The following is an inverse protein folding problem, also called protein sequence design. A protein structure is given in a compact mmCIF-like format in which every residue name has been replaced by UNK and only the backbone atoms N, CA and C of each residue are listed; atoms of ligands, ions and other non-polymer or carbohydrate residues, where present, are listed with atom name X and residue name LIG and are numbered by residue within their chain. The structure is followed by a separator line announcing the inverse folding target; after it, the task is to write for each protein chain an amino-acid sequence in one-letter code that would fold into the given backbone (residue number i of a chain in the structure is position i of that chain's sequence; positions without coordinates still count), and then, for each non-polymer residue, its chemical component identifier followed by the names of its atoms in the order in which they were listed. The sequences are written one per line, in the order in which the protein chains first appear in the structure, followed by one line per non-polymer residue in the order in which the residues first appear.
data_IF_423381508263
#
_entry.id   IF_423381508263
#
_cell.length_a   1.000
_cell.length_b   1.000
_cell.length_c   1.000
_cell.angle_alpha   90.00
_cell.angle_beta   90.00
_cell.angle_gamma   90.00
#
_symmetry.space_group_name_H-M   'P 1'
#
loop_
_entity.id
_entity.type
_entity.pdbx_description
1 polymer ?
#
# COMPACT_ATOMS: atom_id res chain seq x y z
N UNK A 1 -30.34 -40.03 -45.21
CA UNK A 1 -31.97 -39.54 -45.36
C UNK A 1 -32.75 -40.37 -44.42
N UNK A 2 -33.49 -38.73 -43.86
CA UNK A 2 -34.99 -39.72 -43.19
C UNK A 2 -34.56 -40.56 -41.56
N UNK A 3 -34.29 -40.27 -40.57
CA UNK A 3 -35.21 -39.82 -39.80
C UNK A 3 -36.24 -40.08 -38.78
N UNK A 4 -35.91 -40.14 -37.41
CA UNK A 4 -36.98 -39.92 -36.47
C UNK A 4 -36.70 -40.66 -35.31
N UNK A 5 -36.84 -40.23 -34.01
CA UNK A 5 -37.39 -41.44 -32.48
C UNK A 5 -37.21 -42.47 -32.18
N UNK A 6 -37.39 -42.82 -31.03
CA UNK A 6 -37.46 -42.18 -29.92
C UNK A 6 -36.81 -43.51 -28.48
N UNK A 7 -36.21 -42.81 -27.62
CA UNK A 7 -36.55 -43.08 -26.37
C UNK A 7 -35.59 -42.43 -25.08
N UNK A 8 -36.44 -41.62 -24.04
CA UNK A 8 -36.27 -41.69 -22.96
C UNK A 8 -35.27 -42.18 -22.13
N UNK A 9 -34.30 -40.68 -21.11
CA UNK A 9 -34.00 -41.36 -19.78
C UNK A 9 -33.88 -39.88 -18.93
N UNK A 10 -34.62 -39.84 -17.93
CA UNK A 10 -34.73 -38.56 -17.58
C UNK A 10 -33.49 -39.02 -16.09
N UNK A 11 -33.02 -37.86 -16.03
CA UNK A 11 -31.59 -37.76 -14.81
C UNK A 11 -31.58 -36.27 -14.17
N UNK A 12 -32.61 -36.27 -13.15
CA UNK A 12 -32.44 -35.09 -11.98
C UNK A 12 -31.36 -35.06 -11.31
N UNK A 13 -30.65 -33.81 -10.93
CA UNK A 13 -30.11 -33.94 -9.85
C UNK A 13 -28.55 -34.35 -9.45
N UNK A 14 -27.27 -33.91 -9.58
CA UNK A 14 -26.86 -32.97 -8.29
C UNK A 14 -25.23 -32.53 -8.63
N UNK A 15 -25.10 -31.47 -7.89
CA UNK A 15 -23.78 -30.76 -7.79
C UNK A 15 -23.04 -31.58 -7.39
N UNK A 16 -21.54 -31.49 -7.97
CA UNK A 16 -20.49 -31.36 -7.37
C UNK A 16 -18.99 -30.77 -8.23
N UNK A 17 -19.18 -29.82 -8.10
CA UNK A 17 -18.01 -28.83 -8.70
C UNK A 17 -16.78 -28.77 -7.58
N UNK A 18 -16.08 -30.22 -8.03
CA UNK A 18 -14.67 -30.10 -7.02
C UNK A 18 -13.57 -29.18 -7.15
N UNK A 19 -13.40 -28.26 -6.38
CA UNK A 19 -12.84 -27.35 -5.71
C UNK A 19 -11.84 -28.08 -5.26
N UNK A 20 -10.30 -27.93 -5.83
CA UNK A 20 -9.35 -28.67 -5.48
C UNK A 20 -8.53 -28.30 -3.88
N UNK A 21 -8.81 -28.87 -2.49
CA UNK A 21 -8.07 -28.13 -1.48
C UNK A 21 -7.19 -27.34 -1.67
N UNK A 22 -6.42 -26.18 -1.48
CA UNK A 22 -5.29 -25.84 -1.01
C UNK A 22 -4.49 -26.86 0.11
N UNK A 23 -3.26 -27.64 -0.42
CA UNK A 23 -2.52 -28.04 0.46
C UNK A 23 -1.83 -27.22 1.46
N UNK A 24 -2.01 -27.01 2.89
CA UNK A 24 -1.06 -26.21 3.69
C UNK A 24 -0.05 -26.31 3.65
N UNK A 25 1.19 -25.09 2.82
CA UNK A 25 2.54 -24.67 2.68
C UNK A 25 2.52 -23.26 3.72
N UNK A 26 2.15 -23.68 5.51
CA UNK A 26 3.05 -23.30 6.00
C UNK A 26 4.49 -23.45 5.94
N UNK A 27 5.40 -22.47 5.00
CA UNK A 27 6.73 -22.39 5.25
C UNK A 27 7.42 -20.73 5.33
N UNK A 28 7.67 -19.92 6.58
CA UNK A 28 8.44 -18.66 6.14
C UNK A 28 8.47 -17.73 5.64
N UNK A 29 6.92 -17.00 5.41
CA UNK A 29 7.32 -16.25 4.62
C UNK A 29 7.60 -14.94 5.49
N UNK A 30 8.73 -14.29 5.22
CA UNK A 30 9.37 -12.75 6.22
C UNK A 30 7.76 -12.14 6.19
N UNK A 31 8.09 -10.99 7.05
CA UNK A 31 6.56 -10.16 7.57
C UNK A 31 6.15 -9.19 6.42
N UNK A 32 6.81 -9.54 5.39
CA UNK A 32 6.33 -8.93 3.89
C UNK A 32 6.22 -9.61 2.66
N UNK A 33 5.94 -10.93 3.28
CA UNK A 33 5.41 -12.05 1.89
C UNK A 33 4.13 -12.13 2.90
N UNK A 34 3.92 -12.52 3.95
CA UNK A 34 2.41 -12.21 4.96
C UNK A 34 1.37 -11.08 4.30
N UNK A 35 2.12 -10.16 4.26
CA UNK A 35 1.29 -8.77 3.58
C UNK A 35 0.81 -9.29 2.20
N UNK A 36 1.29 -9.59 1.12
CA UNK A 36 1.22 -10.01 -0.01
C UNK A 36 -0.01 -11.32 -0.37
N UNK A 37 0.70 -11.72 0.83
CA UNK A 37 -0.66 -12.91 0.86
C UNK A 37 -1.87 -12.49 1.71
N UNK A 38 -1.53 -11.84 2.59
CA UNK A 38 -3.20 -10.63 2.89
C UNK A 38 -3.79 -9.89 2.10
N UNK A 39 -2.87 -9.27 1.30
CA UNK A 39 -3.31 -9.01 0.15
C UNK A 39 -4.67 -9.40 -0.90
N UNK A 40 -4.05 -10.60 -1.07
CA UNK A 40 -4.36 -11.89 -2.25
C UNK A 40 -5.93 -12.27 -1.28
N UNK A 41 -5.50 -12.84 0.14
CA UNK A 41 -6.95 -13.32 0.40
C UNK A 41 -7.75 -12.38 0.75
N UNK A 42 -7.20 -10.92 1.08
CA UNK A 42 -8.21 -10.16 1.26
C UNK A 42 -9.02 -9.23 -0.36
N UNK A 43 -7.85 -9.90 -1.02
CA UNK A 43 -8.79 -9.23 -2.86
C UNK A 43 -9.82 -10.70 -2.68
N UNK A 44 -9.97 -11.98 -2.67
CA UNK A 44 -10.51 -13.03 -2.36
C UNK A 44 -11.81 -13.27 -1.33
N UNK A 45 -11.51 -12.08 -0.09
CA UNK A 45 -12.05 -11.85 0.67
C UNK A 45 -13.75 -10.71 0.52
N UNK A 46 -12.80 -9.49 -0.34
CA UNK A 46 -13.48 -8.78 -0.59
C UNK A 46 -14.71 -8.69 -1.37
N UNK A 47 -14.21 -9.69 -2.92
CA UNK A 47 -15.41 -10.47 -3.76
C UNK A 47 -16.61 -10.84 -3.27
N UNK A 48 -16.47 -11.27 -1.79
CA UNK A 48 -17.83 -12.08 -0.85
C UNK A 48 -18.62 -11.13 0.03
N UNK A 49 -18.29 -10.21 0.28
CA UNK A 49 -18.72 -8.86 0.63
C UNK A 49 -19.01 -7.75 0.29
N UNK A 50 -19.80 -7.83 -1.03
CA UNK A 50 -20.38 -5.99 -1.48
C UNK A 50 -21.29 -5.68 -1.52
N UNK A 51 -21.58 -5.54 -0.07
CA UNK A 51 -22.85 -4.51 -0.04
C UNK A 51 -22.39 -3.09 -0.95
N UNK A 52 -22.54 -2.54 -1.71
CA UNK A 52 -21.78 -1.62 -2.53
C UNK A 52 -21.69 -0.34 -1.81
N UNK A 53 -20.49 -0.60 -1.59
CA UNK A 53 -19.70 0.61 -0.39
C UNK A 53 -20.72 2.18 -1.07
N UNK A 54 -20.87 2.90 -0.05
CA UNK A 54 -21.53 4.06 -0.29
C UNK A 54 -20.89 5.33 -0.45
N UNK A 55 -21.42 5.93 -1.73
CA UNK A 55 -20.93 6.74 -2.17
C UNK A 55 -21.59 8.69 -2.26
N UNK A 56 -20.80 9.43 -1.84
CA UNK A 56 -21.18 11.07 -1.95
C UNK A 56 -21.85 10.97 -3.43
N UNK A 57 -22.73 11.07 -3.47
CA UNK A 57 -23.82 11.33 -4.77
C UNK A 57 -23.20 13.04 -5.79
N UNK A 58 -22.07 13.52 -5.38
CA UNK A 58 -21.69 14.57 -5.95
C UNK A 58 -20.27 14.94 -5.42
N UNK A 59 -19.13 14.55 -5.91
CA UNK A 59 -17.79 15.60 -5.54
C UNK A 59 -18.05 16.98 -5.12
N UNK A 60 -19.20 17.31 -5.58
CA UNK A 60 -19.55 19.40 -5.39
C UNK A 60 -20.09 19.28 -4.43
N UNK A 61 -21.03 18.16 -3.15
CA UNK A 61 -20.74 18.38 -2.37
C UNK A 61 -20.20 18.53 -1.46
N UNK A 62 -19.16 18.01 -1.24
CA UNK A 62 -17.49 17.50 -0.61
C UNK A 62 -17.05 18.93 -0.76
N UNK A 63 -17.09 19.68 -1.67
CA UNK A 63 -16.13 21.02 -2.09
C UNK A 63 -17.22 22.44 -1.65
N UNK A 64 -18.47 22.55 -1.81
CA UNK A 64 -19.72 23.28 -1.61
C UNK A 64 -20.17 23.59 -0.65
N UNK A 65 -20.40 22.10 0.21
CA UNK A 65 -21.18 22.48 1.23
C UNK A 65 -20.10 21.02 2.67
N UNK A 66 -19.12 21.25 2.86
CA UNK A 66 -18.28 20.56 3.58
C UNK A 66 -18.63 19.52 4.61
N UNK A 67 -19.34 20.60 5.76
CA UNK A 67 -20.32 20.23 6.71
C UNK A 67 -21.48 19.21 6.32
N UNK A 68 -22.18 19.14 5.52
CA UNK A 68 -23.34 18.47 4.69
C UNK A 68 -22.38 16.90 4.52
N UNK A 69 -21.54 17.20 4.13
CA UNK A 69 -20.52 15.90 3.40
C UNK A 69 -20.44 14.35 4.71
N UNK A 70 -19.45 15.74 5.75
CA UNK A 70 -19.30 14.98 7.18
C UNK A 70 -20.92 14.69 7.54
N UNK A 71 -21.67 15.31 7.65
CA UNK A 71 -23.01 14.52 8.57
C UNK A 71 -23.65 13.66 7.76
N UNK A 72 -23.27 13.00 6.78
CA UNK A 72 -23.96 12.31 5.54
C UNK A 72 -22.66 11.25 5.99
N UNK A 73 -21.69 11.56 6.01
CA UNK A 73 -20.61 10.40 6.59
C UNK A 73 -20.49 9.67 7.52
N UNK A 74 -21.12 10.56 8.72
CA UNK A 74 -21.15 10.02 9.68
C UNK A 74 -22.55 9.34 10.10
N UNK A 75 -23.44 9.13 9.58
CA UNK A 75 -25.00 8.40 9.24
C UNK A 75 -24.48 7.20 8.27
N UNK A 76 -23.69 7.09 7.82
CA UNK A 76 -23.61 5.71 6.91
C UNK A 76 -22.39 5.05 7.93
N UNK A 77 -21.56 6.22 8.84
CA UNK A 77 -20.77 5.33 10.06
C UNK A 77 -20.93 4.28 10.59
N UNK A 78 -22.17 5.73 11.23
CA UNK A 78 -23.00 4.93 12.18
C UNK A 78 -24.42 4.07 12.02
N UNK A 79 -24.47 3.84 10.53
CA UNK A 79 -25.52 2.41 9.97
C UNK A 79 -24.70 1.35 9.84
N UNK A 80 -22.70 1.46 9.94
CA UNK A 80 -22.11 0.43 9.65
C UNK A 80 -21.84 0.00 8.27
N UNK A 81 -21.75 0.97 7.50
CA UNK A 81 -22.09 0.84 6.02
C UNK A 81 -20.60 1.53 5.35
N UNK A 82 -19.56 2.24 6.40
CA UNK A 82 -18.75 2.62 6.33
C UNK A 82 -17.66 2.30 7.77
N UNK A 83 -17.02 1.30 7.44
CA UNK A 83 -16.27 0.89 8.37
C UNK A 83 -14.87 0.89 8.67
N UNK A 84 -14.45 1.18 7.38
CA UNK A 84 -12.61 1.92 6.67
C UNK A 84 -12.54 3.27 6.87
N UNK A 85 -11.36 3.67 6.57
CA UNK A 85 -10.62 5.11 7.04
C UNK A 85 -10.87 5.21 5.07
N UNK A 86 -10.19 4.14 4.49
CA UNK A 86 -10.39 3.81 3.06
C UNK A 86 -11.86 3.89 2.36
N UNK A 87 -12.82 3.45 3.03
CA UNK A 87 -14.11 3.57 2.52
C UNK A 87 -14.58 4.83 2.89
N UNK A 88 -13.94 5.90 4.08
CA UNK A 88 -14.82 7.10 4.29
C UNK A 88 -13.85 8.04 3.16
N UNK A 89 -12.16 7.96 2.60
CA UNK A 89 -12.05 8.62 1.51
C UNK A 89 -12.81 8.34 0.35
N UNK A 90 -13.07 6.88 0.06
CA UNK A 90 -13.79 7.03 -1.28
C UNK A 90 -14.87 7.34 -1.39
N UNK A 91 -15.81 7.47 -0.12
CA UNK A 91 -17.22 8.15 -0.02
C UNK A 91 -17.15 9.39 -0.19
N UNK A 92 -16.15 10.02 0.42
CA UNK A 92 -15.91 11.49 0.12
C UNK A 92 -15.22 11.91 -1.18
N UNK A 93 -14.79 10.95 -1.87
CA UNK A 93 -14.29 10.85 -3.41
C UNK A 93 -15.38 11.07 -4.33
N UNK A 94 -16.66 10.56 -3.65
CA UNK A 94 -17.78 10.44 -5.03
C UNK A 94 -17.12 10.00 -5.97
N UNK A 95 -17.23 10.14 -7.25
CA UNK A 95 -16.39 9.25 -8.18
C UNK A 95 -15.17 10.30 -8.80
N UNK A 96 -14.59 10.89 -7.69
CA UNK A 96 -13.12 11.63 -8.43
C UNK A 96 -12.01 10.06 -8.06
N UNK A 97 -12.09 9.46 -9.45
CA UNK A 97 -11.08 7.88 -9.14
C UNK A 97 -9.83 8.02 -9.48
N UNK A 98 -9.36 9.63 -9.83
CA UNK A 98 -7.50 9.81 -10.01
C UNK A 98 -7.21 10.59 -8.69
N UNK A 99 -8.20 11.23 -7.67
CA UNK A 99 -7.27 11.53 -6.41
C UNK A 99 -7.12 10.68 -5.60
N UNK A 100 -5.85 10.31 -4.62
CA UNK A 100 -5.66 9.41 -3.70
C UNK A 100 -6.31 10.30 -1.95
N UNK A 101 -6.26 11.96 -2.38
CA UNK A 101 -6.40 12.43 -1.16
C UNK A 101 -7.88 13.38 -1.11
N UNK A 102 -8.28 13.71 0.12
CA UNK A 102 -9.56 14.30 -0.02
C UNK A 102 -9.53 15.85 -0.70
N UNK A 103 -10.45 16.15 -0.47
CA UNK A 103 -10.80 17.66 -1.19
C UNK A 103 -10.01 18.62 0.06
N UNK A 104 -9.65 19.39 0.10
CA UNK A 104 -8.60 20.45 0.57
C UNK A 104 -9.90 20.97 1.34
N UNK A 105 -10.87 21.71 1.30
CA UNK A 105 -11.63 22.72 1.82
C UNK A 105 -12.15 21.48 2.56
N UNK A 106 -12.57 20.27 2.19
CA UNK A 106 -13.39 19.02 3.34
C UNK A 106 -12.48 18.93 4.00
N UNK A 107 -11.02 19.09 3.70
CA UNK A 107 -9.87 18.60 5.27
C UNK A 107 -9.84 19.54 6.12
N UNK A 108 -9.65 20.78 6.17
CA UNK A 108 -9.96 22.62 6.42
C UNK A 108 -11.07 22.07 7.53
N UNK A 109 -12.22 21.61 6.77
CA UNK A 109 -13.64 21.68 7.44
C UNK A 109 -13.95 20.84 8.85
N UNK A 110 -12.42 19.61 8.12
CA UNK A 110 -12.61 17.86 8.92
C UNK A 110 -11.58 18.61 10.22
N UNK A 111 -10.87 18.95 10.05
CA UNK A 111 -9.52 19.26 11.23
C UNK A 111 -10.45 20.56 11.71
N UNK A 112 -11.00 21.73 11.64
CA UNK A 112 -11.49 22.08 12.35
C UNK A 112 -12.91 21.58 13.83
N UNK A 113 -13.82 20.55 12.93
CA UNK A 113 -14.49 20.11 13.47
C UNK A 113 -14.09 18.96 14.28
N UNK A 114 -13.16 18.57 14.06
CA UNK A 114 -12.20 17.16 14.67
C UNK A 114 -10.68 17.39 15.07
N UNK A 115 -10.41 18.41 16.10
CA UNK A 115 -8.91 18.68 16.03
C UNK A 115 -8.45 17.26 16.72
N UNK A 116 -7.30 17.22 16.08
CA UNK A 116 -6.52 16.34 16.60
C UNK A 116 -5.43 16.45 17.89
N UNK A 117 -5.76 16.26 19.19
CA UNK A 117 -5.22 16.45 20.16
C UNK A 117 -5.90 16.87 21.24
N UNK A 118 -6.89 16.62 21.12
CA UNK A 118 -7.54 16.57 22.73
C UNK A 118 -8.13 15.21 23.00
N UNK A 119 -6.73 13.91 23.25
CA UNK A 119 -7.34 13.11 23.84
C UNK A 119 -6.50 12.89 25.58
N UNK A 120 -7.09 14.30 26.21
CA UNK A 120 -6.42 13.66 28.06
C UNK A 120 -8.04 14.16 28.26
N UNK A 121 -9.02 14.92 27.87
CA UNK A 121 -9.88 14.51 28.25
C UNK A 121 -10.78 13.10 28.30
N UNK A 122 -10.70 12.49 29.68
CA UNK A 122 -12.06 11.15 29.67
C UNK A 122 -13.19 11.52 29.03
N UNK A 123 -13.51 10.62 28.39
CA UNK A 123 -14.97 10.20 27.49
C UNK A 123 -15.92 10.59 28.60
N UNK A 124 -17.02 12.35 28.46
CA UNK A 124 -17.66 12.38 29.05
C UNK A 124 -18.67 11.22 29.79
N UNK A 125 -18.90 10.97 30.87
CA UNK A 125 -20.23 9.81 31.04
C UNK A 125 -21.27 10.13 30.36
N UNK A 126 -20.90 9.06 29.45
CA UNK A 126 -22.40 8.90 28.87
C UNK A 126 -22.11 9.17 27.31
N UNK A 127 -21.35 9.67 26.92
CA UNK A 127 -20.54 9.21 25.27
C UNK A 127 -21.39 8.34 24.67
N UNK A 128 -22.23 8.47 23.59
CA UNK A 128 -23.13 6.91 22.94
C UNK A 128 -22.09 6.33 21.95
N UNK A 129 -21.39 5.22 22.40
CA UNK A 129 -20.07 4.72 21.59
C UNK A 129 -20.43 4.74 20.46
N UNK A 130 -21.49 4.64 19.38
CA UNK A 130 -21.13 4.82 18.04
C UNK A 130 -20.76 6.51 17.41
N UNK A 131 -21.34 7.73 18.59
CA UNK A 131 -20.53 8.79 18.24
C UNK A 131 -19.56 9.02 18.50
N UNK A 132 -18.48 8.63 19.79
CA UNK A 132 -17.40 8.16 19.62
C UNK A 132 -16.20 7.50 18.61
N UNK A 133 -17.29 6.48 18.22
CA UNK A 133 -16.42 5.74 16.66
C UNK A 133 -16.38 6.36 15.21
N UNK A 134 -17.59 7.67 15.47
CA UNK A 134 -17.35 8.27 14.08
C UNK A 134 -16.32 10.02 14.59
N UNK A 135 -16.42 10.24 15.44
CA UNK A 135 -15.07 11.12 16.12
C UNK A 135 -14.01 10.56 15.61
N UNK A 136 -13.35 9.19 16.35
CA UNK A 136 -12.06 8.39 16.02
C UNK A 136 -12.19 8.49 14.68
N UNK A 137 -13.03 7.49 14.06
CA UNK A 137 -12.71 7.56 12.29
C UNK A 137 -12.33 9.03 11.20
N UNK A 138 -12.83 10.01 12.30
CA UNK A 138 -12.61 11.44 11.51
C UNK A 138 -11.65 12.18 11.52
N UNK A 139 -10.92 11.58 13.36
CA UNK A 139 -9.44 11.97 13.90
C UNK A 139 -8.74 11.34 12.96
N UNK A 140 -8.77 9.76 12.68
CA UNK A 140 -7.94 9.16 12.22
C UNK A 140 -7.80 9.44 10.29
N UNK A 141 -8.50 10.06 9.79
CA UNK A 141 -9.03 10.57 8.47
C UNK A 141 -7.87 11.88 8.99
N UNK A 142 -8.19 12.76 9.25
CA UNK A 142 -7.28 14.05 9.45
C UNK A 142 -5.60 13.68 9.73
N UNK A 143 -4.98 12.69 10.34
CA UNK A 143 -4.03 12.35 11.01
C UNK A 143 -3.16 11.83 9.56
N UNK A 144 -3.89 11.29 9.02
CA UNK A 144 -3.48 10.44 7.70
C UNK A 144 -3.32 11.30 6.63
N UNK A 145 -4.66 12.03 6.10
CA UNK A 145 -3.75 13.62 5.14
C UNK A 145 -3.05 14.18 5.40
N UNK A 146 -3.03 14.77 7.31
CA UNK A 146 -1.68 15.32 7.27
C UNK A 146 -0.03 14.65 7.37
N UNK A 147 -0.40 13.37 7.45
CA UNK A 147 0.63 12.49 7.12
C UNK A 147 1.26 12.69 5.51
N UNK A 148 0.13 12.50 4.61
CA UNK A 148 0.20 12.52 3.03
C UNK A 148 0.80 13.45 2.86
N UNK A 149 -0.10 14.85 3.26
CA UNK A 149 1.06 16.34 3.00
C UNK A 149 2.46 16.37 3.33
N UNK A 150 2.79 15.99 4.63
CA UNK A 150 4.50 16.05 4.93
C UNK A 150 4.83 14.89 3.68
N UNK A 151 4.38 14.16 3.15
CA UNK A 151 5.04 13.43 2.16
C UNK A 151 5.24 13.96 1.00
N UNK A 152 4.45 14.57 1.12
CA UNK A 152 4.07 15.28 -0.54
C UNK A 152 5.13 16.45 -0.33
N UNK A 153 5.19 17.29 0.73
CA UNK A 153 6.17 17.95 0.73
C UNK A 153 7.65 17.20 0.81
N UNK A 154 8.14 16.35 1.24
CA UNK A 154 9.24 15.54 1.41
C UNK A 154 9.37 14.94 -0.06
N UNK A 155 8.34 14.95 -1.14
CA UNK A 155 8.84 14.27 -2.33
C UNK A 155 9.32 15.37 -3.03
N UNK A 156 8.90 16.74 -2.71
CA UNK A 156 9.15 18.11 -3.40
C UNK A 156 10.94 18.17 -3.16
N UNK A 157 11.35 17.71 -1.41
CA UNK A 157 12.87 18.17 -1.11
C UNK A 157 14.00 17.64 -2.25
N UNK A 158 14.54 18.53 -2.40
CA UNK A 158 15.53 17.80 -3.57
C UNK A 158 16.41 17.17 -2.36
N UNK A 159 18.04 16.37 -3.12
CA UNK A 159 18.54 15.98 -2.66
C UNK A 159 19.90 17.44 -1.76
N UNK A 160 20.31 16.91 -0.91
CA UNK A 160 21.42 17.89 -0.52
C UNK A 160 22.76 17.00 -0.20
N UNK A 161 23.58 17.74 -0.36
CA UNK A 161 25.07 16.56 -0.31
C UNK A 161 25.57 17.49 0.48
N UNK A 162 24.99 18.35 1.00
CA UNK A 162 25.83 18.88 2.68
C UNK A 162 24.47 18.55 3.59
N UNK A 163 23.68 17.58 3.52
CA UNK A 163 22.88 17.63 5.10
C UNK A 163 23.47 15.68 4.91
N UNK A 164 23.42 15.23 5.68
CA UNK A 164 24.18 14.39 6.44
C UNK A 164 23.02 13.61 6.46
N UNK A 165 21.61 13.34 6.44
CA UNK A 165 20.62 12.25 6.64
C UNK A 165 19.90 12.17 5.49
N UNK A 166 20.80 12.92 4.07
CA UNK A 166 20.28 12.28 2.70
C UNK A 166 21.71 11.65 2.31
N UNK A 167 22.92 11.91 2.80
CA UNK A 167 23.94 11.06 2.62
C UNK A 167 23.84 9.81 3.27
N UNK A 168 23.41 9.62 4.32
CA UNK A 168 23.11 8.47 4.71
C UNK A 168 22.42 7.31 4.44
N UNK A 169 21.39 8.30 3.61
CA UNK A 169 20.38 7.34 2.74
C UNK A 169 20.88 6.59 1.76
N UNK A 170 22.11 6.93 1.29
CA UNK A 170 22.66 6.86 -0.30
C UNK A 170 23.73 5.21 0.49
N UNK A 171 24.48 5.94 1.55
CA UNK A 171 25.15 4.92 2.38
C UNK A 171 24.59 3.41 2.36
N UNK A 172 23.36 3.73 3.33
CA UNK A 172 22.81 2.53 3.71
C UNK A 172 22.09 2.00 2.23
N UNK A 173 21.95 2.42 1.49
CA UNK A 173 21.01 1.90 0.32
C UNK A 173 22.60 0.87 -0.01
N UNK A 174 23.44 1.54 -0.89
CA UNK A 174 24.34 1.12 -0.71
C UNK A 174 24.68 -0.30 -0.14
N UNK A 175 24.97 -0.17 1.40
CA UNK A 175 25.29 -1.33 2.28
C UNK A 175 24.01 -2.85 1.62
N UNK A 176 22.75 -1.99 1.75
CA UNK A 176 21.62 -2.82 1.29
C UNK A 176 21.66 -3.58 -0.23
N UNK A 177 21.95 -3.04 -0.99
CA UNK A 177 22.31 -3.14 -2.26
C UNK A 177 23.71 -4.63 -2.08
N UNK A 178 24.30 -4.71 -0.86
CA UNK A 178 25.50 -6.06 -0.88
C UNK A 178 26.47 -4.95 -1.19
N UNK A 179 27.31 -4.21 -1.32
CA UNK A 179 28.30 -3.47 -1.24
C UNK A 179 28.61 -3.22 -0.01
N UNK A 180 30.18 -2.95 0.25
CA UNK A 180 30.82 -2.71 1.63
C UNK A 180 31.13 -1.30 1.66
N UNK A 181 30.57 -1.04 2.74
CA UNK A 181 30.57 0.00 3.52
C UNK A 181 31.62 0.99 3.05
N UNK A 182 33.02 0.52 2.86
CA UNK A 182 33.99 1.16 3.01
C UNK A 182 34.73 1.46 1.69
N UNK A 183 33.67 0.94 0.59
CA UNK A 183 33.84 1.40 -1.12
C UNK A 183 32.90 2.31 -1.36
N UNK A 184 31.87 2.71 -0.47
CA UNK A 184 30.75 3.62 -0.49
C UNK A 184 31.61 4.68 -1.38
N UNK A 185 31.02 5.36 -2.70
CA UNK A 185 31.73 6.41 -3.06
C UNK A 185 30.19 7.31 -3.35
N UNK A 186 30.11 8.34 -3.13
CA UNK A 186 28.48 9.41 -3.60
C UNK A 186 28.79 9.55 -5.52
N UNK A 187 29.32 9.02 -6.27
CA UNK A 187 29.07 9.04 -7.56
C UNK A 187 30.05 7.75 -7.77
N UNK A 188 29.75 7.16 -8.25
CA UNK A 188 30.27 5.96 -8.66
C UNK A 188 29.66 4.97 -9.86
N UNK A 189 29.78 4.20 -10.95
CA UNK A 189 29.71 3.35 -11.68
C UNK A 189 28.85 2.21 -11.20
N UNK A 190 28.90 1.96 -9.94
CA UNK A 190 28.09 0.70 -9.33
C UNK A 190 26.72 1.04 -9.04
N UNK A 191 26.35 1.84 -8.85
CA UNK A 191 25.14 2.65 -8.48
C UNK A 191 23.98 2.29 -9.84
N UNK A 192 24.81 2.16 -10.97
CA UNK A 192 24.14 1.11 -12.37
C UNK A 192 23.63 -0.22 -11.69
N UNK A 193 24.06 -0.68 -10.86
CA UNK A 193 23.71 -2.65 -10.48
C UNK A 193 22.24 -2.52 -9.89
N UNK A 194 22.29 -1.07 -9.23
CA UNK A 194 20.24 -1.18 -8.77
C UNK A 194 19.60 -0.03 -9.47
N UNK A 195 20.08 -0.04 -10.58
CA UNK A 195 19.25 0.23 -12.05
C UNK A 195 19.15 1.95 -11.89
N UNK A 196 20.29 2.72 -10.66
CA UNK A 196 20.57 4.01 -11.56
C UNK A 196 21.16 4.04 -12.97
N UNK A 197 20.83 5.67 -12.96
CA UNK A 197 21.86 6.10 -14.71
C UNK A 197 22.87 6.78 -14.37
N UNK A 198 24.04 6.62 -14.56
CA UNK A 198 25.33 7.16 -14.88
C UNK A 198 25.57 6.84 -13.64
N UNK A 199 26.56 7.81 -13.54
CA UNK A 199 27.54 7.74 -11.85
C UNK A 199 27.13 8.17 -10.59
N UNK A 200 25.81 8.87 -11.24
CA UNK A 200 25.50 10.30 -10.08
C UNK A 200 24.13 9.18 -9.41
N UNK A 201 23.36 8.67 -8.43
CA UNK A 201 22.31 7.93 -8.45
C UNK A 201 21.03 9.58 -8.15
N UNK A 202 21.69 11.02 -7.81
CA UNK A 202 20.72 12.15 -7.68
C UNK A 202 20.51 12.68 -9.30
N UNK A 203 20.75 12.22 -9.98
CA UNK A 203 20.68 12.66 -11.47
C UNK A 203 18.92 12.09 -11.60
N UNK A 204 18.89 11.23 -10.97
CA UNK A 204 17.68 10.64 -11.04
C UNK A 204 16.78 10.69 -10.56
N UNK A 205 16.52 11.31 -9.41
CA UNK A 205 15.89 11.82 -8.18
C UNK A 205 14.55 12.81 -8.40
N UNK A 206 15.03 13.94 -9.77
CA UNK A 206 14.22 14.78 -10.25
C UNK A 206 12.68 14.71 -10.00
N UNK A 207 11.80 13.82 -10.20
CA UNK A 207 10.43 13.55 -9.80
C UNK A 207 10.06 12.80 -8.44
N UNK A 208 11.04 12.49 -7.77
CA UNK A 208 10.55 11.58 -6.59
C UNK A 208 11.54 12.25 -5.18
N UNK A 209 12.29 13.28 -5.50
CA UNK A 209 12.88 13.64 -4.18
C UNK A 209 13.44 12.95 -3.24
N UNK A 210 13.81 13.54 -2.11
CA UNK A 210 14.27 12.49 -1.00
C UNK A 210 13.14 11.33 -0.56
N UNK A 211 12.12 11.86 -0.94
CA UNK A 211 11.32 10.44 -0.27
C UNK A 211 11.42 9.23 -1.24
N UNK A 212 11.63 9.62 -2.28
CA UNK A 212 11.51 8.21 -3.41
C UNK A 212 13.13 7.67 -3.24
N UNK A 213 14.02 8.24 -2.61
CA UNK A 213 15.40 7.95 -1.85
C UNK A 213 14.91 6.58 -0.90
N UNK A 214 14.42 7.73 0.31
CA UNK A 214 13.65 6.66 1.50
C UNK A 214 12.84 5.75 1.26
N UNK A 215 12.08 5.65 0.46
CA UNK A 215 11.10 4.33 -0.12
C UNK A 215 11.36 3.37 -0.63
N UNK A 216 12.41 3.63 -1.82
CA UNK A 216 13.90 2.90 -2.32
C UNK A 216 14.24 1.90 -1.45
N UNK A 217 14.91 2.92 -0.73
CA UNK A 217 16.04 2.24 0.54
C UNK A 217 15.24 0.96 1.76
N UNK A 218 14.04 1.84 1.65
CA UNK A 218 12.88 0.75 3.13
C UNK A 218 12.57 -0.12 2.05
N UNK A 219 12.54 -0.27 0.85
CA UNK A 219 12.22 -1.61 0.20
C UNK A 219 13.25 -2.32 -0.29
N UNK A 220 14.70 -1.95 -0.37
CA UNK A 220 16.00 -2.48 -0.50
C UNK A 220 15.76 -3.33 1.06
N UNK A 221 15.83 -3.01 1.97
CA UNK A 221 16.38 -3.06 4.04
C UNK A 221 15.14 -3.79 4.11
N UNK A 222 13.72 -4.06 3.60
CA UNK A 222 12.85 -4.31 4.33
C UNK A 222 12.60 -6.29 3.16
N UNK A 223 12.97 -5.98 1.84
CA UNK A 223 12.77 -6.94 1.07
C UNK A 223 14.31 -7.20 -0.02
N UNK A 224 14.88 -7.40 0.99
CA UNK A 224 16.22 -7.66 0.67
C UNK A 224 16.84 -8.70 -0.52
N UNK A 225 16.32 -9.96 0.10
CA UNK A 225 16.37 -11.16 -1.05
C UNK A 225 15.59 -10.68 -2.23
N UNK A 226 14.35 -10.03 -2.07
CA UNK A 226 13.79 -9.25 -3.27
C UNK A 226 14.70 -8.66 -4.67
N UNK A 227 15.31 -7.32 -3.50
CA UNK A 227 16.42 -6.46 -4.20
C UNK A 227 17.32 -7.54 -5.03
N UNK A 228 18.02 -8.31 -4.17
CA UNK A 228 19.03 -9.14 -4.62
C UNK A 228 18.49 -9.84 -5.74
N UNK A 229 17.33 -10.51 -5.91
CA UNK A 229 17.17 -11.44 -7.04
C UNK A 229 16.73 -10.43 -7.84
N UNK A 230 16.22 -9.59 -8.19
CA UNK A 230 16.04 -8.27 -9.35
C UNK A 230 17.22 -7.67 -10.18
N UNK A 231 18.56 -7.75 -9.01
CA UNK A 231 19.49 -6.79 -9.69
C UNK A 231 19.97 -8.27 -10.52
N UNK A 232 20.43 -9.28 -9.53
CA UNK A 232 20.67 -11.09 -10.17
C UNK A 232 20.34 -11.15 -11.94
N UNK A 233 19.00 -10.91 -11.96
CA UNK A 233 18.29 -11.07 -13.23
C UNK A 233 18.63 -10.09 -14.04
N UNK A 234 19.18 -8.88 -13.67
CA UNK A 234 19.23 -7.94 -14.77
C UNK A 234 20.54 -8.30 -14.89
N UNK A 235 21.44 -8.77 -13.92
CA UNK A 235 22.84 -9.06 -14.20
C UNK A 235 23.01 -10.46 -15.29
N UNK A 236 22.22 -11.41 -15.02
CA UNK A 236 21.66 -12.59 -16.30
C UNK A 236 21.57 -11.90 -17.66
N UNK A 237 20.50 -11.41 -17.18
CA UNK A 237 19.83 -10.42 -18.83
C UNK A 237 20.98 -9.91 -19.62
N UNK A 238 22.21 -8.74 -19.09
CA UNK A 238 22.65 -7.98 -19.47
C UNK A 238 24.09 -9.13 -20.21
N UNK A 239 24.72 -10.26 -18.92
CA UNK A 239 25.20 -11.34 -19.22
C UNK A 239 25.15 -12.24 -20.80
N UNK A 240 23.99 -12.44 -20.31
CA UNK A 240 23.17 -13.17 -21.55
C UNK A 240 23.19 -12.27 -23.11
N UNK A 241 23.58 -11.40 -23.47
CA UNK A 241 22.74 -9.88 -23.99
C UNK A 241 21.22 -9.91 -24.24
N UNK A 242 20.51 -10.71 -23.40
CA UNK A 242 19.18 -10.13 -23.63
C UNK A 242 18.90 -9.03 -23.43
N UNK A 243 17.74 -8.51 -23.64
CA UNK A 243 17.27 -6.86 -23.99
C UNK A 243 16.22 -6.43 -23.09
N UNK A 244 16.01 -7.89 -22.30
CA UNK A 244 15.01 -7.64 -21.04
C UNK A 244 15.11 -7.31 -19.29
N UNK A 245 16.40 -6.62 -19.52
CA UNK A 245 16.66 -5.52 -17.89
C UNK A 245 15.48 -4.14 -18.05
N UNK A 246 15.82 -3.62 -16.79
CA UNK A 246 15.10 -2.86 -16.33
C UNK A 246 16.14 -2.14 -15.40
N UNK A 247 15.74 -0.93 -15.07
CA UNK A 247 16.53 0.13 -14.16
C UNK A 247 15.81 -0.14 -12.59
N UNK A 248 15.57 -0.48 -11.66
CA UNK A 248 15.13 -1.02 -10.60
C UNK A 248 14.74 0.52 -10.12
N UNK A 249 15.98 1.20 -9.63
CA UNK A 249 16.20 2.34 -8.87
C UNK A 249 14.92 3.19 -9.60
N UNK A 250 15.47 3.57 -11.15
CA UNK A 250 13.93 4.42 -11.91
C UNK A 250 12.66 3.88 -11.69
N UNK A 251 12.37 3.08 -11.87
CA UNK A 251 11.07 2.15 -11.69
C UNK A 251 10.43 2.57 -10.28
N UNK A 252 11.59 2.04 -9.30
CA UNK A 252 11.21 2.69 -7.81
C UNK A 252 10.61 4.29 -7.66
N UNK A 253 11.73 5.01 -8.52
CA UNK A 253 11.47 6.41 -8.19
C UNK A 253 9.90 7.16 -8.92
N UNK A 254 9.58 6.28 -10.24
CA UNK A 254 8.46 6.69 -11.08
C UNK A 254 7.13 5.99 -10.36
N UNK A 255 7.50 4.76 -9.47
CA UNK A 255 6.56 4.85 -8.42
C UNK A 255 5.95 5.59 -7.11
N UNK A 256 7.04 6.13 -6.40
CA UNK A 256 6.82 7.21 -5.93
C UNK A 256 6.47 8.17 -6.72
N UNK A 257 7.01 8.48 -7.66
CA UNK A 257 5.88 9.75 -8.47
C UNK A 257 4.16 9.79 -8.69
N UNK A 258 4.50 8.05 -9.01
CA UNK A 258 2.98 7.86 -9.82
C UNK A 258 1.86 7.92 -8.49
N UNK A 259 2.34 7.40 -7.64
CA UNK A 259 1.41 7.35 -6.19
C UNK A 259 0.87 8.63 -5.57
N UNK A 260 1.37 9.85 -5.64
CA UNK A 260 1.54 10.93 -5.44
C UNK A 260 0.99 12.14 -6.34
N UNK A 261 1.71 12.10 -7.62
CA UNK A 261 1.56 13.50 -8.46
C UNK A 261 0.44 12.92 -9.34
N UNK A 262 0.36 11.31 -9.98
CA UNK A 262 0.36 11.32 -11.65
C UNK A 262 -1.10 10.67 -11.50
N UNK A 263 -1.84 11.44 -11.54
CA UNK A 263 -3.41 11.11 -11.50
C UNK A 263 -4.15 10.40 -13.02
N UNK A 264 -2.97 9.64 -13.81
CA UNK A 264 -3.51 8.85 -14.79
C UNK A 264 -4.68 7.90 -14.36
N UNK A 265 -4.10 7.26 -13.35
CA UNK A 265 -4.72 5.82 -13.11
C UNK A 265 -6.25 6.05 -12.14
N UNK A 266 -6.74 5.26 -12.02
CA UNK A 266 -8.19 5.00 -11.14
C UNK A 266 -7.32 4.51 -9.54
N UNK A 267 -7.72 4.94 -8.40
CA UNK A 267 -7.51 4.24 -7.34
C UNK A 267 -8.69 3.77 -6.58
N UNK A 268 -8.79 2.53 -6.65
CA UNK A 268 -9.97 1.82 -5.89
C UNK A 268 -9.72 1.55 -4.41
N UNK A 269 -11.02 1.13 -3.97
CA UNK A 269 -10.80 1.26 -2.71
C UNK A 269 -9.69 0.12 -1.82
N UNK A 270 -9.75 -0.71 -2.62
CA UNK A 270 -8.27 -1.43 -1.97
C UNK A 270 -6.86 -0.73 -1.96
N UNK A 271 -6.51 0.11 -2.68
CA UNK A 271 -5.72 0.79 -2.87
C UNK A 271 -5.75 1.84 -1.32
N UNK A 272 -6.94 2.30 -1.49
CA UNK A 272 -7.27 3.35 -0.38
C UNK A 272 -7.08 2.78 0.90
N UNK A 273 -7.53 1.88 1.28
CA UNK A 273 -7.30 0.58 2.68
C UNK A 273 -5.94 0.65 3.04
N UNK A 274 -5.34 0.03 1.89
CA UNK A 274 -3.38 0.21 2.00
C UNK A 274 -2.88 1.53 2.44
N UNK A 275 -3.50 2.37 1.44
CA UNK A 275 -3.02 3.59 2.05
C UNK A 275 -3.81 4.51 3.74
N UNK A 276 -4.84 4.06 3.86
CA UNK A 276 -5.45 4.79 5.25
C UNK A 276 -5.75 3.80 6.40
N UNK A 277 -5.70 2.67 6.10
CA UNK A 277 -6.20 1.51 6.90
C UNK A 277 -4.72 0.60 7.37
N UNK A 278 -3.80 1.05 7.01
CA UNK A 278 -2.58 -0.09 7.51
C UNK A 278 -2.05 0.78 8.59
N UNK A 279 -1.36 -0.24 9.85
CA UNK A 279 -1.47 0.18 10.98
C UNK A 279 0.53 0.06 11.69
N UNK A 280 1.08 0.80 11.92
CA UNK A 280 2.44 0.13 12.56
C UNK A 280 2.60 -0.44 13.46
N UNK A 281 2.56 -1.99 12.84
CA UNK A 281 3.67 -2.86 13.98
C UNK A 281 4.92 -3.07 14.18
N UNK A 282 5.25 -2.40 15.31
CA UNK A 282 6.50 -2.48 16.16
C UNK A 282 8.33 -2.03 14.99
N UNK A 283 8.27 -0.72 15.96
CA UNK A 283 10.09 -0.80 14.85
C UNK A 283 11.06 -1.51 15.20
N UNK A 284 11.44 -1.99 14.40
CA UNK A 284 12.74 -2.56 14.01
C UNK A 284 13.23 -1.34 13.56
N UNK A 285 14.80 -1.10 14.44
CA UNK A 285 15.40 0.73 13.74
C UNK A 285 15.54 0.16 12.28
N UNK A 286 15.00 0.80 11.47
CA UNK A 286 15.24 0.48 9.91
C UNK A 286 14.30 0.38 9.34
N UNK A 287 13.03 -0.59 9.75
CA UNK A 287 12.14 -1.18 8.76
C UNK A 287 10.44 -1.06 9.51
N UNK A 288 9.92 0.03 8.46
CA UNK A 288 8.43 0.01 8.41
C UNK A 288 7.55 -1.11 7.99
N UNK A 289 7.32 -1.82 8.85
CA UNK A 289 6.34 -3.25 8.67
C UNK A 289 4.91 -2.73 9.04
N UNK A 290 4.13 -2.23 8.12
CA UNK A 290 2.81 -2.32 8.51
C UNK A 290 2.13 -3.62 8.33
N UNK A 291 0.83 -3.70 8.99
CA UNK A 291 -0.13 -4.57 8.57
C UNK A 291 -1.81 -3.98 8.30
N UNK A 292 -2.39 -4.35 7.17
CA UNK A 292 -3.77 -3.99 7.14
C UNK A 292 -4.74 -4.08 8.16
N UNK A 293 -5.35 -3.41 9.14
CA UNK A 293 -6.28 -3.39 10.15
C UNK A 293 -7.33 -4.77 9.83
N UNK A 294 -7.76 -4.75 8.96
CA UNK A 294 -8.47 -5.94 8.52
C UNK A 294 -7.45 -7.49 9.08
N UNK A 295 -6.16 -7.16 8.58
CA UNK A 295 -5.08 -8.53 8.90
C UNK A 295 -4.68 -8.51 9.95
N UNK A 296 -4.62 -7.35 10.55
CA UNK A 296 -4.08 -7.36 12.53
C UNK A 296 -4.88 -8.12 13.06
N UNK A 297 -6.27 -7.85 13.42
CA UNK A 297 -7.37 -8.26 13.71
C UNK A 297 -7.51 -10.09 13.57
N UNK A 298 -7.07 -10.40 12.45
CA UNK A 298 -7.40 -12.08 12.38
C UNK A 298 -5.62 -12.76 13.23
N UNK A 299 -4.85 -11.83 13.39
CA UNK A 299 -4.09 -12.47 13.79
C UNK A 299 -3.93 -12.47 15.95
N UNK A 300 -4.96 -11.50 16.52
CA UNK A 300 -5.20 -12.17 17.79
C UNK A 300 -6.02 -13.19 17.90
N UNK A 301 -7.01 -13.40 17.28
CA UNK A 301 -7.73 -14.43 17.24
C UNK A 301 -7.09 -15.53 17.33
N UNK A 302 -6.25 -16.18 16.27
CA UNK A 302 -5.68 -17.35 16.18
C UNK A 302 -4.72 -17.89 17.29
N UNK A 303 -4.15 -16.80 18.55
CA UNK A 303 -3.08 -17.02 19.37
C UNK A 303 -3.69 -17.43 20.76
N UNK A 304 -4.80 -17.60 21.02
CA UNK A 304 -5.72 -17.84 22.03
C UNK A 304 -6.48 -19.51 22.33
N UNK A 305 -5.09 -20.12 21.63
CA UNK A 305 -5.41 -21.43 21.55
C UNK A 305 -3.80 -22.27 21.34
N UNK A 306 -3.20 -22.34 22.32
CA UNK A 306 -2.16 -23.29 22.67
C UNK A 306 -1.39 -22.68 24.20
N UNK A 307 -1.53 -23.81 25.27
CA UNK A 307 -0.36 -23.58 25.59
C UNK A 307 0.24 -22.60 26.55
N UNK A 308 -0.15 -22.56 27.67
CA UNK A 308 0.73 -22.12 29.12
C UNK A 308 2.38 -22.65 29.42
N UNK A 309 2.94 -21.34 28.96
CA UNK A 309 3.99 -21.53 30.18
C UNK A 309 4.89 -20.11 30.12
N UNK A 310 5.38 -19.69 31.36
CA UNK A 310 6.57 -18.77 31.07
C UNK A 310 5.77 -17.07 31.52
N UNK A 311 5.50 -16.59 32.86
CA UNK A 311 5.84 -14.92 33.24
C UNK A 311 7.02 -14.55 32.34
N UNK A 312 7.03 -13.34 31.47
CA UNK A 312 7.06 -11.93 31.86
C UNK A 312 6.40 -10.87 31.48
N UNK A 313 5.64 -10.47 32.22
CA UNK A 313 4.48 -9.17 31.71
C UNK A 313 5.92 -7.90 31.58
N UNK A 314 5.27 -7.80 29.99
CA UNK A 314 5.81 -6.60 29.81
C UNK A 314 4.08 -5.85 29.36
N UNK A 315 3.46 -5.44 29.77
CA UNK A 315 2.65 -4.52 29.97
C UNK A 315 2.59 -3.96 28.50
N UNK A 316 2.12 -4.43 27.39
CA UNK A 316 1.14 -3.62 26.21
C UNK A 316 0.16 -3.20 26.72
N UNK A 317 0.34 -1.91 26.99
CA UNK A 317 -1.12 -1.25 26.67
C UNK A 317 -2.33 -1.46 26.04
N UNK A 318 -3.40 -1.93 25.64
CA UNK A 318 -3.98 -2.04 23.99
C UNK A 318 -3.57 -0.55 23.91
N UNK A 319 -3.09 -0.20 22.88
CA UNK A 319 -2.82 1.16 22.39
C UNK A 319 -3.40 0.84 21.21
N UNK A 320 -5.19 2.01 21.40
CA UNK A 320 -5.80 1.92 20.04
C UNK A 320 -4.71 1.95 18.69
N UNK A 321 -4.84 0.94 17.63
CA UNK A 321 -4.10 0.58 16.91
C UNK A 321 -4.83 1.48 15.74
N UNK A 322 -3.49 3.07 15.81
CA UNK A 322 -4.04 3.88 14.59
C UNK A 322 -3.47 3.88 14.03
N UNK A 323 -4.51 4.00 12.52
CA UNK A 323 -3.52 3.90 10.99
C UNK A 323 -3.10 5.00 10.87
N UNK A 324 -2.00 4.33 10.18
CA UNK A 324 -0.34 5.27 9.63
C UNK A 324 -0.07 5.20 7.90
N UNK A 325 -0.88 6.72 7.83
CA UNK A 325 -0.74 6.53 6.32
C UNK A 325 0.95 6.60 5.86
N UNK A 326 1.94 6.80 6.30
CA UNK A 326 2.96 6.56 5.64
C UNK A 326 3.41 5.17 5.66
N UNK A 327 3.09 4.27 6.43
CA UNK A 327 3.30 3.07 6.53
C UNK A 327 2.71 2.94 5.82
N UNK A 328 1.76 2.92 4.93
CA UNK A 328 0.54 2.27 3.83
C UNK A 328 0.96 2.41 2.91
N UNK A 329 1.77 3.91 2.59
CA UNK A 329 2.65 4.15 1.24
C UNK A 329 3.40 4.17 1.14
N UNK A 330 4.54 3.16 2.04
CA UNK A 330 5.39 2.61 1.99
C UNK A 330 5.30 1.10 1.32
N UNK A 331 3.95 0.92 2.28
CA UNK A 331 3.27 -0.72 1.85
C UNK A 331 2.81 -1.09 0.45
N UNK A 332 2.19 -0.09 -0.11
CA UNK A 332 1.62 -0.15 -1.34
C UNK A 332 2.68 0.27 -2.55
N UNK A 333 3.89 0.59 -2.24
CA UNK A 333 5.19 0.88 -3.13
C UNK A 333 5.70 -0.05 -3.23
N UNK A 334 5.83 -1.31 -1.60
CA UNK A 334 6.73 -2.37 -2.54
C UNK A 334 5.60 -3.19 -3.08
N UNK A 335 4.53 -3.26 -2.71
CA UNK A 335 3.46 -4.29 -3.58
C UNK A 335 3.50 -4.08 -5.15
N UNK A 336 3.73 -2.47 -5.27
CA UNK A 336 4.17 -1.99 -6.82
C UNK A 336 5.00 -2.72 -7.35
N UNK A 337 5.99 -2.95 -6.66
CA UNK A 337 7.97 -3.02 -7.38
C UNK A 337 7.58 -4.64 -7.13
N UNK A 338 7.23 -4.88 -6.08
CA UNK A 338 6.65 -6.43 -5.96
C UNK A 338 6.09 -7.43 -6.89
N UNK A 339 4.71 -6.57 -7.72
CA UNK A 339 4.37 -7.24 -8.79
C UNK A 339 4.64 -6.65 -9.87
N UNK A 340 5.27 -5.33 -10.05
CA UNK A 340 6.28 -5.15 -11.26
C UNK A 340 6.98 -6.05 -11.46
N UNK A 341 7.65 -7.34 -10.84
CA UNK A 341 8.76 -7.84 -10.21
C UNK A 341 8.40 -9.42 -10.89
N UNK A 342 7.06 -9.49 -10.53
CA UNK A 342 6.67 -10.61 -11.00
C UNK A 342 5.91 -10.37 -12.51
N UNK A 343 5.24 -9.43 -12.60
CA UNK A 343 4.84 -9.63 -14.25
C UNK A 343 6.21 -9.24 -15.34
N UNK A 344 7.23 -8.25 -15.02
CA UNK A 344 8.69 -8.12 -16.01
C UNK A 344 8.86 -9.48 -16.17
N UNK A 345 9.34 -10.36 -14.76
CA UNK A 345 9.97 -11.43 -14.92
C UNK A 345 9.35 -12.80 -16.14
N UNK A 346 8.05 -12.37 -16.06
CA UNK A 346 7.20 -13.25 -16.80
C UNK A 346 7.15 -13.15 -18.22
N UNK A 347 6.68 -11.26 -18.36
CA UNK A 347 6.70 -11.21 -19.78
C UNK A 347 7.78 -10.68 -20.80
N UNK A 348 8.99 -10.80 -19.72
CA UNK A 348 10.64 -10.05 -20.61
C UNK A 348 10.52 -9.65 -21.63
N UNK A 349 9.33 -8.31 -21.29
CA UNK A 349 9.59 -6.78 -22.51
C UNK A 349 10.93 -6.79 -22.62
N UNK A 350 10.94 -6.38 -23.88
CA UNK A 350 12.28 -5.33 -24.34
C UNK A 350 12.17 -4.15 -23.87
N UNK A 351 13.71 -3.83 -23.16
CA UNK A 351 13.71 -2.59 -22.14
C UNK A 351 13.23 -1.25 -22.89
N UNK A 352 13.53 -1.18 -24.38
CA UNK A 352 12.86 -0.12 -25.34
C UNK A 352 11.29 0.21 -24.95
N UNK A 353 10.96 -0.84 -24.77
CA UNK A 353 9.09 -0.97 -24.63
C UNK A 353 8.60 -0.58 -23.09
N UNK A 354 9.53 -0.17 -22.04
CA UNK A 354 9.24 0.04 -20.80
C UNK A 354 8.72 1.04 -20.66
N UNK A 355 7.87 2.55 -21.07
CA UNK A 355 7.40 2.85 -20.37
C UNK A 355 5.28 2.66 -21.33
N UNK A 356 5.42 1.95 -22.35
CA UNK A 356 4.55 0.91 -22.95
C UNK A 356 4.33 0.29 -21.93
N UNK A 357 5.06 -0.28 -21.22
CA UNK A 357 4.99 -2.10 -20.73
C UNK A 357 4.26 -1.03 -19.09
N UNK A 358 5.00 -0.28 -18.62
CA UNK A 358 5.10 0.44 -17.44
C UNK A 358 3.33 1.13 -17.45
N UNK A 359 2.93 1.27 -18.25
CA UNK A 359 1.40 1.99 -17.97
C UNK A 359 0.42 0.85 -18.64
N UNK A 360 0.62 -0.13 -19.22
CA UNK A 360 -0.19 -1.19 -18.89
C UNK A 360 -0.12 -1.98 -17.88
N UNK A 361 1.10 -2.26 -16.88
CA UNK A 361 0.96 -2.46 -16.12
C UNK A 361 0.27 -1.96 -14.54
N UNK A 362 0.61 -0.71 -14.52
CA UNK A 362 -0.14 -0.11 -13.90
C UNK A 362 -1.69 0.41 -14.20
N UNK A 363 -2.02 0.53 -15.40
CA UNK A 363 -3.53 -0.16 -15.40
C UNK A 363 -3.89 -1.42 -14.85
N UNK A 364 -3.04 -2.40 -15.40
CA UNK A 364 -4.02 -3.55 -14.74
C UNK A 364 -3.66 -3.79 -13.35
N UNK A 365 -3.03 -3.04 -12.31
CA UNK A 365 -2.59 -3.12 -10.93
C UNK A 365 -3.43 -2.65 -10.59
N UNK A 366 -3.87 -1.18 -10.88
CA UNK A 366 -5.26 -0.66 -10.34
C UNK A 366 -6.42 -0.98 -11.04
N UNK A 367 -6.54 -2.01 -11.56
CA UNK A 367 -7.95 -2.66 -11.98
C UNK A 367 -8.57 -3.35 -10.72
N UNK A 368 -9.65 -3.39 -10.71
CA UNK A 368 -9.83 -4.34 -9.66
C UNK A 368 -10.82 -6.01 -10.47
N UNK A 369 -10.63 -5.98 -11.62
CA UNK A 369 -11.02 -6.98 -12.27
C UNK A 369 -10.57 -8.45 -11.10
#
# INVERSE_FOLDING_TARGET
MGSSMSCLEVGSDSRCFGLPTPVMAALVAGAGGLLFLLYKVYRCQTRKVCRRTPVLQSVNIAVNQPELAVKKAAEHIMKGEITTVGQLVFFFRGGEEKAIRINRKLFECLQEAFPVGTADQPPADGANGAEEHVCHMMQQLCRCEEQAARLEAERATAFDDGNPQHIALLERLWVAAGKPKSAFARRSSEWNDLGFQGMDPVTDLRGGGVLALRQFLHFAEAYNDHLKGMMEFNKRALADKKNHWYLLAVVSIQFTAQLLLQRDYKVFLPQLEVLYDTISRGHKPGILTGSLRSAAAMSEVGTQSIGALSQNSVDCSEGEETSDFEVGYFALHHQLLLSFKECWHRDLPHVMEYNKYLSKFLESFFSPE
#
